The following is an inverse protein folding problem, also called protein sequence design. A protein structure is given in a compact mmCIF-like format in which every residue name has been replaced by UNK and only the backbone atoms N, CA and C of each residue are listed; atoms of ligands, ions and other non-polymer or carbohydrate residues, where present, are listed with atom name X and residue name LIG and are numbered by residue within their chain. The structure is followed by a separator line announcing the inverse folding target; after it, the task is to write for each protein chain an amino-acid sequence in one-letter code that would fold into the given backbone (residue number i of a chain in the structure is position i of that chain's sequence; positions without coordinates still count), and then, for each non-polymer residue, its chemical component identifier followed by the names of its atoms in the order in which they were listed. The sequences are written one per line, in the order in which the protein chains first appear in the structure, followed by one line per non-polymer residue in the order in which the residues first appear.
data_IF_675901255675
#
_entry.id   IF_675901255675
#
_cell.length_a   1.000
_cell.length_b   1.000
_cell.length_c   1.000
_cell.angle_alpha   90.00
_cell.angle_beta   90.00
_cell.angle_gamma   90.00
#
_symmetry.space_group_name_H-M   'P 1'
#
loop_
_entity.id
_entity.type
_entity.pdbx_description
1 polymer ?
#
# COMPACT_ATOMS: atom_id res chain seq x y z
N UNK A 1 6.91 -9.68 15.82
CA UNK A 1 5.86 -9.09 15.00
C UNK A 1 5.82 -8.98 13.56
N UNK A 2 4.50 -9.53 13.58
CA UNK A 2 4.33 -9.60 12.00
C UNK A 2 4.16 -8.29 11.28
N UNK A 3 5.21 -7.88 9.78
CA UNK A 3 5.24 -6.62 9.32
C UNK A 3 4.02 -7.00 8.31
N UNK A 4 3.04 -6.00 8.19
CA UNK A 4 2.23 -5.94 6.89
C UNK A 4 2.23 -4.17 6.47
N UNK A 5 1.74 -4.46 5.47
CA UNK A 5 1.62 -3.40 4.02
C UNK A 5 -0.08 -3.06 4.02
N UNK A 6 -0.76 -1.83 4.16
CA UNK A 6 -2.05 -1.93 4.23
C UNK A 6 -1.86 -0.99 2.74
N UNK A 7 -2.75 -1.54 1.78
CA UNK A 7 -2.41 -0.56 -0.02
C UNK A 7 -3.44 0.75 0.41
N UNK A 8 -2.98 1.33 -0.13
CA UNK A 8 -4.13 2.45 -0.35
C UNK A 8 -5.43 2.91 -0.20
N UNK A 9 -5.80 1.58 -1.08
CA UNK A 9 -7.71 1.38 -0.97
C UNK A 9 -8.06 1.29 0.84
N UNK A 10 -7.30 0.15 1.63
CA UNK A 10 -7.63 0.16 3.09
C UNK A 10 -7.72 1.60 3.56
N UNK A 11 -6.28 2.51 3.28
CA UNK A 11 -6.01 3.57 4.00
C UNK A 11 -7.09 4.46 3.87
N UNK A 12 -7.23 4.25 2.46
CA UNK A 12 -8.73 5.43 2.14
C UNK A 12 -9.46 4.98 2.60
N UNK A 13 -10.47 3.56 3.15
CA UNK A 13 -11.43 2.90 3.70
C UNK A 13 -11.50 4.23 5.25
N UNK A 14 -10.36 3.59 5.68
CA UNK A 14 -10.31 4.02 7.35
C UNK A 14 -10.47 5.21 7.16
N UNK A 15 -10.00 6.35 6.18
CA UNK A 15 -10.08 7.72 6.43
C UNK A 15 -12.03 8.10 6.24
N UNK A 16 -12.24 7.45 5.00
CA UNK A 16 -13.75 7.69 4.66
C UNK A 16 -14.80 7.36 6.00
N UNK A 17 -14.43 5.72 6.72
CA UNK A 17 -15.39 5.50 7.29
C UNK A 17 -14.86 6.11 9.18
N UNK A 18 -14.06 7.00 9.07
CA UNK A 18 -13.95 7.72 10.31
C UNK A 18 -13.06 6.15 11.25
N UNK A 19 -12.65 5.19 10.73
CA UNK A 19 -12.07 3.96 11.60
C UNK A 19 -10.80 4.59 12.14
N UNK A 20 -10.71 3.45 13.02
CA UNK A 20 -8.72 3.79 13.85
C UNK A 20 -8.24 2.93 13.13
N UNK A 21 -6.85 3.39 12.47
CA UNK A 21 -5.74 2.10 12.11
C UNK A 21 -5.23 1.74 13.17
N UNK A 22 -5.36 2.34 14.46
CA UNK A 22 -4.86 1.12 15.80
C UNK A 22 -5.21 0.02 15.74
N UNK A 23 -6.12 -0.57 14.84
CA UNK A 23 -7.16 -2.00 15.21
C UNK A 23 -6.09 -2.93 14.91
N UNK A 24 -4.68 -2.62 13.53
CA UNK A 24 -4.21 -2.95 13.48
C UNK A 24 -2.54 -3.49 14.44
N UNK A 25 -2.31 -2.08 15.07
CA UNK A 25 -1.09 -2.38 15.96
C UNK A 25 -1.32 -2.94 17.06
N UNK A 26 -2.93 -3.43 17.69
CA UNK A 26 -3.68 -4.13 18.69
C UNK A 26 -3.50 -5.43 18.09
N UNK A 27 -3.58 -5.68 16.51
CA UNK A 27 -2.84 -7.42 16.60
C UNK A 27 -1.38 -7.89 16.45
N UNK A 28 -0.62 -6.85 16.88
CA UNK A 28 0.64 -7.04 17.04
C UNK A 28 1.71 -6.56 15.89
N UNK A 29 0.58 -5.91 14.70
CA UNK A 29 1.77 -5.73 13.44
C UNK A 29 2.30 -4.73 13.37
N UNK A 30 3.50 -4.66 12.67
CA UNK A 30 4.48 -3.78 12.42
C UNK A 30 3.84 -2.97 11.06
N UNK A 31 3.31 -1.94 11.11
CA UNK A 31 2.88 -1.18 9.52
C UNK A 31 4.09 -0.42 8.88
N UNK A 32 4.28 -1.11 7.99
CA UNK A 32 5.59 -0.83 6.85
C UNK A 32 4.39 0.15 5.76
N UNK A 33 4.89 1.56 5.47
CA UNK A 33 4.33 1.84 4.22
C UNK A 33 5.47 2.39 3.40
N UNK A 34 4.93 1.80 2.35
CA UNK A 34 5.84 1.78 0.56
C UNK A 34 5.98 3.06 0.47
N UNK A 35 6.82 3.22 -0.18
CA UNK A 35 6.94 4.87 -1.14
C UNK A 35 5.75 4.74 -2.35
N UNK A 36 4.97 4.08 -2.92
CA UNK A 36 4.06 3.92 -3.74
C UNK A 36 3.07 4.25 -2.72
N UNK A 37 2.75 3.38 -1.58
CA UNK A 37 1.38 3.83 -0.89
C UNK A 37 1.28 5.30 -0.46
N UNK A 38 2.63 5.54 -0.44
CA UNK A 38 2.07 7.01 0.58
C UNK A 38 2.48 8.12 -1.03
N UNK A 39 2.97 7.84 -2.23
CA UNK A 39 2.63 8.98 -3.12
C UNK A 39 0.93 8.86 -3.52
N UNK A 40 0.32 7.63 -3.22
CA UNK A 40 -0.83 7.99 -3.44
C UNK A 40 -1.56 8.43 -2.41
N UNK A 41 -1.83 8.94 -1.58
CA UNK A 41 -1.82 9.21 -0.32
C UNK A 41 -1.63 10.31 -0.22
N UNK A 42 -0.48 10.97 -0.05
CA UNK A 42 -0.18 12.47 -0.09
C UNK A 42 -0.84 12.75 -1.65
N UNK A 43 -0.63 12.46 -3.18
CA UNK A 43 -1.33 13.14 -4.01
C UNK A 43 -2.79 13.74 -3.66
N UNK A 44 -3.44 13.09 -2.99
CA UNK A 44 -4.83 13.15 -2.42
C UNK A 44 -4.90 14.57 -1.33
N UNK A 45 -4.17 14.65 -1.01
CA UNK A 45 -3.74 16.25 -0.12
C UNK A 45 -2.74 17.42 -1.19
N UNK A 46 -2.80 17.11 -2.55
CA UNK A 46 -2.39 18.41 -3.44
C UNK A 46 -3.33 18.38 -4.29
N UNK A 47 -3.94 17.55 -4.33
CA UNK A 47 -4.35 17.35 -5.70
C UNK A 47 -5.69 18.25 -5.81
N UNK A 48 -5.46 19.15 -7.36
CA UNK A 48 -5.83 20.52 -7.76
C UNK A 48 -7.57 20.25 -7.80
N UNK A 49 -7.84 18.71 -8.21
CA UNK A 49 -9.71 18.77 -8.36
C UNK A 49 -10.25 18.26 -7.81
N UNK A 50 -9.30 18.43 -6.15
CA UNK A 50 -10.20 18.43 -4.89
C UNK A 50 -10.55 19.80 -4.22
N UNK A 51 -11.60 19.80 -3.70
CA UNK A 51 -11.59 21.48 -2.93
C UNK A 51 -10.70 21.19 -1.90
N UNK A 52 -10.81 22.45 -1.00
CA UNK A 52 -9.68 23.00 -0.23
C UNK A 52 -10.03 21.98 1.42
N UNK A 53 -11.25 22.15 1.64
CA UNK A 53 -11.52 21.22 2.79
C UNK A 53 -11.54 19.16 2.36
N UNK A 54 -11.52 19.32 1.17
CA UNK A 54 -10.52 17.53 1.17
C UNK A 54 -9.67 17.56 1.12
N UNK A 55 -8.90 18.53 0.42
CA UNK A 55 -7.47 18.18 0.49
C UNK A 55 -6.72 18.40 1.92
N UNK A 56 -7.51 19.73 2.91
CA UNK A 56 -6.92 19.91 4.34
C UNK A 56 -7.25 18.28 4.90
N UNK A 57 -8.33 17.89 4.52
CA UNK A 57 -8.77 16.81 5.40
C UNK A 57 -7.43 15.36 5.31
N UNK A 58 -7.21 15.24 3.81
CA UNK A 58 -6.43 14.36 3.16
C UNK A 58 -5.04 14.48 4.22
N UNK A 59 -4.77 15.57 3.79
CA UNK A 59 -3.57 16.12 4.63
C UNK A 59 -3.21 15.82 5.97
N UNK A 60 -4.45 16.46 6.91
CA UNK A 60 -4.37 15.84 7.95
C UNK A 60 -4.09 14.70 8.74
N UNK A 61 -5.17 13.73 7.77
CA UNK A 61 -5.09 12.06 7.71
C UNK A 61 -3.33 11.80 7.53
N UNK A 62 -3.03 11.95 6.29
CA UNK A 62 -1.71 12.01 6.28
C UNK A 62 -0.78 11.86 7.31
N UNK A 63 -0.42 13.05 7.70
CA UNK A 63 0.22 13.18 9.08
C UNK A 63 0.28 12.15 10.44
N UNK A 64 -1.15 11.81 10.59
CA UNK A 64 -1.73 10.90 11.63
C UNK A 64 -0.73 9.31 11.09
N UNK A 65 -1.05 9.08 9.52
CA UNK A 65 -0.41 7.73 9.40
C UNK A 65 0.69 7.66 9.41
N UNK A 66 1.77 8.59 8.96
CA UNK A 66 3.17 8.80 9.21
C UNK A 66 3.32 8.17 10.51
N UNK A 67 2.77 8.65 11.87
CA UNK A 67 3.45 8.44 13.39
C UNK A 67 3.13 7.09 13.23
N UNK A 68 1.65 6.37 12.53
CA UNK A 68 1.72 5.16 13.06
C UNK A 68 2.40 3.72 11.96
N UNK A 69 2.86 4.60 10.87
CA UNK A 69 3.95 3.83 10.00
C UNK A 69 5.24 4.04 10.13
N UNK A 70 6.05 2.59 9.52
CA UNK A 70 7.64 2.75 8.97
C UNK A 70 7.59 2.77 7.58
N UNK A 71 8.32 4.14 7.04
CA UNK A 71 8.26 4.40 5.55
C UNK A 71 9.48 3.29 5.20
N UNK A 72 9.47 3.07 4.03
CA UNK A 72 9.94 1.81 3.37
C UNK A 72 10.25 2.15 2.09
N UNK A 73 11.61 3.00 1.77
CA UNK A 73 11.53 3.21 0.20
C UNK A 73 11.70 2.40 -0.76
N UNK A 74 11.63 2.60 -2.19
CA UNK A 74 11.44 1.79 -3.58
C UNK A 74 13.06 1.89 -3.27
N UNK A 75 14.05 0.67 -3.20
CA UNK A 75 15.14 0.14 -3.10
C UNK A 75 15.69 -0.43 -4.49
N UNK A 76 16.67 -0.93 -4.47
CA UNK A 76 17.11 -1.89 -5.66
C UNK A 76 16.55 -3.27 -5.23
N UNK A 77 16.22 -4.01 -3.92
CA UNK A 77 15.78 -4.89 -3.95
C UNK A 77 14.40 -5.00 -4.09
N UNK A 78 13.48 -3.80 -4.19
CA UNK A 78 12.16 -3.63 -4.56
C UNK A 78 12.00 -3.66 -5.65
N UNK A 79 13.36 -3.35 -6.61
CA UNK A 79 12.90 -3.21 -8.09
C UNK A 79 13.61 -4.52 -8.69
N UNK A 80 13.87 -5.64 -8.13
CA UNK A 80 14.51 -6.50 -8.29
C UNK A 80 13.05 -7.87 -8.25
N UNK A 81 12.20 -7.28 -7.34
CA UNK A 81 10.97 -7.95 -7.04
C UNK A 81 9.67 -7.75 -7.91
N UNK A 82 10.19 -6.30 -8.55
CA UNK A 82 9.25 -5.67 -9.34
C UNK A 82 9.49 -6.38 -11.01
N UNK A 83 10.59 -6.75 -10.94
CA UNK A 83 11.11 -7.04 -12.24
C UNK A 83 10.31 -8.42 -12.61
N UNK A 84 10.65 -9.55 -11.66
CA UNK A 84 10.15 -10.29 -11.64
C UNK A 84 8.78 -10.73 -11.59
N UNK A 85 8.17 -9.62 -10.61
CA UNK A 85 6.59 -10.00 -10.92
C UNK A 85 6.06 -9.51 -12.05
N UNK A 86 6.54 -8.28 -12.53
CA UNK A 86 6.29 -7.94 -14.14
C UNK A 86 6.44 -9.14 -14.85
N UNK A 87 7.33 -9.36 -14.86
CA UNK A 87 7.79 -11.37 -16.09
C UNK A 87 7.05 -11.87 -15.94
N UNK A 88 6.46 -12.34 -14.56
CA UNK A 88 5.47 -13.35 -14.29
C UNK A 88 3.65 -12.82 -14.87
N UNK A 89 3.62 -11.70 -14.60
CA UNK A 89 2.09 -11.10 -14.96
C UNK A 89 2.08 -11.17 -16.49
N UNK A 90 3.44 -11.08 -17.50
CA UNK A 90 3.64 -10.17 -18.99
C UNK A 90 3.32 -12.33 -19.41
N UNK A 91 3.83 -13.08 -18.53
CA UNK A 91 4.14 -14.27 -19.30
C UNK A 91 2.70 -15.03 -18.98
N UNK A 92 2.34 -14.78 -18.68
CA UNK A 92 0.68 -15.09 -17.87
C UNK A 92 -0.38 -14.21 -18.90
N UNK A 93 0.09 -13.72 -19.85
CA UNK A 93 -0.75 -12.42 -20.63
C UNK A 93 -2.13 -11.34 -19.84
N UNK A 94 -1.34 -11.12 -18.30
CA UNK A 94 -2.03 -10.90 -17.27
C UNK A 94 -1.39 -9.38 -17.08
N UNK A 95 -1.00 -8.75 -17.58
CA UNK A 95 -0.24 -7.12 -17.41
C UNK A 95 -1.20 -6.51 -16.06
N UNK A 96 -0.52 -5.66 -15.31
CA UNK A 96 -0.93 -4.90 -13.88
C UNK A 96 -0.68 -4.06 -13.98
N UNK A 97 -1.31 -2.60 -13.36
CA UNK A 97 -0.74 -1.52 -13.28
C UNK A 97 0.81 -1.79 -12.44
N UNK A 98 1.39 -0.84 -12.75
CA UNK A 98 3.02 0.04 -12.46
C UNK A 98 2.62 -0.28 -10.49
N UNK A 99 2.03 0.50 -10.22
CA UNK A 99 1.70 0.80 -8.96
C UNK A 99 1.20 0.01 -7.52
N UNK A 100 0.79 -1.01 -8.43
CA UNK A 100 -0.14 -2.34 -7.59
C UNK A 100 1.32 -3.05 -7.67
N UNK A 101 2.17 -3.42 -8.67
CA UNK A 101 3.22 -4.28 -8.85
C UNK A 101 4.29 -3.87 -7.56
N UNK A 102 4.23 -2.24 -7.57
CA UNK A 102 5.72 -1.33 -6.92
C UNK A 102 5.07 -2.09 -5.27
N UNK A 103 3.82 -2.05 -4.67
CA UNK A 103 3.27 -2.38 -3.54
C UNK A 103 3.45 -3.76 -3.18
N UNK A 104 3.00 -4.71 -4.04
CA UNK A 104 3.59 -6.29 -3.85
C UNK A 104 4.89 -6.52 -3.61
N UNK A 105 5.84 -6.04 -4.91
CA UNK A 105 7.65 -5.74 -4.57
C UNK A 105 7.83 -5.26 -3.16
N UNK A 106 7.21 -4.41 -2.71
CA UNK A 106 7.67 -4.12 -1.34
C UNK A 106 7.51 -4.96 -0.81
N UNK A 107 6.17 -5.31 -0.31
CA UNK A 107 5.78 -6.38 0.51
C UNK A 107 6.74 -7.97 0.73
N UNK A 108 7.28 -8.55 -0.68
CA UNK A 108 8.04 -9.25 -1.22
C UNK A 108 9.81 -9.22 -0.49
N UNK A 109 10.11 -7.98 -0.87
CA UNK A 109 11.14 -7.44 -0.28
C UNK A 109 11.31 -7.63 1.09
N UNK A 110 10.03 -7.01 1.70
CA UNK A 110 10.72 -6.97 3.45
C UNK A 110 9.49 -7.97 3.84
N UNK A 111 9.32 -9.22 3.46
CA UNK A 111 8.66 -10.44 4.16
C UNK A 111 7.57 -9.98 4.62
N UNK A 112 6.72 -8.85 4.00
CA UNK A 112 5.80 -8.28 4.61
C UNK A 112 4.17 -9.01 3.98
N UNK A 113 3.30 -9.23 4.72
CA UNK A 113 2.05 -9.79 4.41
C UNK A 113 1.16 -8.20 3.83
N UNK A 114 0.16 -8.34 2.80
CA UNK A 114 -0.19 -7.06 2.48
C UNK A 114 -1.73 -7.76 2.93
N UNK A 115 -2.70 -6.30 2.75
CA UNK A 115 -4.02 -6.29 2.92
C UNK A 115 -4.23 -5.77 2.25
N UNK A 116 -5.64 -5.94 1.21
CA UNK A 116 -6.07 -4.95 0.34
C UNK A 116 -7.45 -5.15 0.06
N UNK A 117 -8.14 -3.77 -0.41
CA UNK A 117 -9.64 -4.20 -0.47
C UNK A 117 -9.82 -3.82 -2.25
N UNK A 118 -8.77 -3.78 -2.90
CA UNK A 118 -9.44 -3.91 -4.41
C UNK A 118 -8.96 -5.03 -4.89
N UNK A 119 -10.11 -5.41 -4.92
CA UNK A 119 -9.90 -7.03 -6.08
C UNK A 119 -9.70 -7.23 -7.18
N UNK A 120 -9.11 -5.80 -7.69
CA UNK A 120 -8.82 -5.74 -8.86
C UNK A 120 -7.39 -5.33 -9.51
N UNK A 121 -6.62 -5.61 -8.28
CA UNK A 121 -5.44 -5.64 -7.96
C UNK A 121 -5.08 -7.28 -8.17
N UNK A 122 -6.16 -7.89 -7.79
CA UNK A 122 -5.69 -9.27 -7.72
C UNK A 122 -4.88 -9.89 -7.16
N UNK A 123 -4.24 -9.22 -5.91
CA UNK A 123 -2.71 -9.53 -5.11
C UNK A 123 -2.56 -11.18 -4.64
N UNK A 124 -3.79 -11.38 -4.98
CA UNK A 124 -3.46 -13.32 -4.32
C UNK A 124 -3.25 -13.89 -5.10
N UNK A 125 -3.05 -13.14 -6.59
CA UNK A 125 -2.55 -14.11 -7.85
C UNK A 125 -0.81 -14.34 -8.04
N UNK A 126 -0.61 -13.09 -6.84
CA UNK A 126 1.13 -13.26 -7.60
C UNK A 126 2.03 -14.37 -6.42
N UNK A 127 2.86 -14.69 -7.03
CA UNK A 127 3.58 -15.50 -6.53
C UNK A 127 4.23 -15.06 -5.79
N UNK A 128 4.39 -15.96 -4.34
CA UNK A 128 5.67 -15.59 -2.99
C UNK A 128 5.12 -14.15 -2.43
N UNK A 129 4.05 -13.61 -2.69
CA UNK A 129 3.10 -12.38 -1.70
C UNK A 129 2.08 -13.21 -0.60
N UNK A 130 2.34 -13.00 0.21
CA UNK A 130 1.17 -13.30 1.48
C UNK A 130 0.38 -11.99 1.61
N UNK A 131 -1.26 -12.76 1.41
CA UNK A 131 -1.93 -11.31 1.57
C UNK A 131 -3.28 -12.07 2.53
N UNK A 132 -3.48 -11.42 3.47
CA UNK A 132 -4.26 -11.26 4.25
C UNK A 132 -5.58 -10.42 4.06
N UNK A 133 -6.69 -11.67 4.43
CA UNK A 133 -8.21 -10.98 4.01
C UNK A 133 -8.57 -10.39 5.04
#
# INVERSE_FOLDING_TARGET
MESVILDSSVWIAIERNDMEPRQYLRRGYQLLMPAMVWAELKYASISSQRDFTTRQTAFDFLARVENLTDFVPMDRVVAEHYAELNEFCIGQGKPRAVSDLLIAATARAHNAALISYDKRARFGELPNLRVIA
#
